data_IF_888980800933
#
_entry.id   IF_888980800933
#
_cell.length_a   1.000
_cell.length_b   1.000
_cell.length_c   1.000
_cell.angle_alpha   90.00
_cell.angle_beta   90.00
_cell.angle_gamma   90.00
#
_symmetry.space_group_name_H-M   'P 1'
#
loop_
_entity.id
_entity.type
_entity.pdbx_description
1 polymer ?
#
# COMPACT_ATOMS: atom_id res chain seq x y z
N UNK A 1 -12.64 1.33 -29.37
CA UNK A 1 -11.67 0.29 -28.83
C UNK A 1 -11.09 1.14 -28.61
N UNK A 2 -10.23 1.08 -26.67
CA UNK A 2 -9.11 1.76 -26.31
C UNK A 2 -7.79 0.88 -26.30
N UNK A 3 -6.61 1.56 -27.05
CA UNK A 3 -5.27 1.06 -27.91
C UNK A 3 -4.67 1.01 -26.35
N UNK A 4 -4.27 2.29 -26.03
CA UNK A 4 -3.38 2.57 -24.93
C UNK A 4 -3.75 4.11 -24.17
N UNK A 5 -3.65 4.05 -23.19
CA UNK A 5 -3.34 3.63 -21.59
C UNK A 5 -4.10 2.42 -21.68
N UNK A 6 -4.29 1.30 -21.08
CA UNK A 6 -4.75 0.34 -20.65
C UNK A 6 -6.07 0.95 -19.36
N UNK A 7 -6.95 0.55 -19.22
CA UNK A 7 -7.72 1.41 -18.16
C UNK A 7 -8.99 0.20 -17.86
N UNK A 8 -9.12 0.59 -16.27
CA UNK A 8 -10.41 -0.40 -15.88
C UNK A 8 -12.08 0.43 -16.12
N UNK A 9 -12.65 -0.14 -16.96
CA UNK A 9 -13.79 0.40 -17.70
C UNK A 9 -14.97 -0.15 -16.33
N UNK A 10 -15.74 0.76 -15.92
CA UNK A 10 -16.83 -0.12 -15.32
C UNK A 10 -18.11 0.71 -15.68
N UNK A 11 -19.09 0.38 -16.00
CA UNK A 11 -20.36 0.53 -16.56
C UNK A 11 -21.59 0.14 -15.47
N UNK A 12 -22.89 0.61 -15.73
CA UNK A 12 -23.98 0.55 -15.24
C UNK A 12 -24.80 1.06 -15.98
N UNK A 13 -26.62 0.73 -16.39
CA UNK A 13 -27.01 0.84 -17.19
C UNK A 13 -28.65 1.43 -16.20
N UNK A 14 -29.39 1.75 -16.71
CA UNK A 14 -30.64 2.31 -15.89
C UNK A 14 -31.42 0.78 -16.08
N UNK A 15 -31.84 -0.35 -16.76
CA UNK A 15 -31.89 -1.37 -16.58
C UNK A 15 -31.25 -2.32 -15.39
N UNK A 16 -30.43 -1.80 -14.97
CA UNK A 16 -29.71 -2.74 -13.34
C UNK A 16 -28.52 -3.37 -13.95
N UNK A 17 -28.06 -3.27 -15.26
CA UNK A 17 -27.04 -4.26 -15.34
C UNK A 17 -25.84 -3.37 -15.31
N UNK A 18 -24.43 -4.65 -14.91
CA UNK A 18 -23.18 -3.76 -14.56
C UNK A 18 -22.29 -4.56 -14.95
N UNK A 19 -21.04 -3.84 -15.44
CA UNK A 19 -20.18 -4.56 -16.35
C UNK A 19 -18.47 -3.94 -15.92
N UNK A 20 -17.78 -4.55 -15.95
CA UNK A 20 -16.37 -4.13 -15.91
C UNK A 20 -15.54 -5.29 -17.34
N UNK A 21 -14.28 -4.31 -17.53
CA UNK A 21 -13.55 -4.44 -18.55
C UNK A 21 -12.00 -3.69 -18.35
N UNK A 22 -11.28 -5.20 -18.59
CA UNK A 22 -9.47 -4.19 -18.66
C UNK A 22 -9.57 -4.33 -19.88
N UNK A 23 -9.64 -2.61 -20.15
CA UNK A 23 -10.01 -1.94 -21.67
C UNK A 23 -8.41 -1.81 -22.10
N UNK A 24 -7.38 -2.98 -22.73
CA UNK A 24 -6.69 -2.16 -23.72
C UNK A 24 -6.60 -3.35 -25.04
N UNK A 25 -5.60 -3.12 -25.43
CA UNK A 25 -4.57 -3.99 -26.44
C UNK A 25 -3.56 -4.93 -25.71
N UNK A 26 -3.90 -6.07 -25.43
CA UNK A 26 -3.15 -7.09 -24.45
C UNK A 26 -1.73 -7.59 -25.51
N UNK A 27 -1.01 -7.15 -25.99
CA UNK A 27 0.42 -7.80 -26.45
C UNK A 27 0.02 -9.37 -26.76
N UNK A 28 0.46 -9.89 -27.67
CA UNK A 28 0.66 -11.56 -27.94
C UNK A 28 2.61 -11.59 -27.31
N UNK A 29 3.18 -12.41 -26.86
CA UNK A 29 4.46 -12.53 -26.41
C UNK A 29 4.78 -14.29 -26.93
N UNK A 30 5.94 -13.79 -27.63
CA UNK A 30 6.72 -15.84 -27.61
C UNK A 30 6.42 -16.37 -26.15
N UNK A 31 6.51 -17.67 -26.76
CA UNK A 31 6.34 -18.64 -25.56
C UNK A 31 7.29 -18.41 -24.61
N UNK A 32 6.79 -18.79 -23.28
CA UNK A 32 8.12 -18.25 -22.01
C UNK A 32 8.56 -17.33 -21.95
N UNK A 33 7.87 -16.76 -22.40
CA UNK A 33 8.79 -15.27 -22.05
C UNK A 33 8.15 -14.33 -20.83
N UNK A 34 8.61 -13.99 -20.02
CA UNK A 34 8.22 -13.22 -18.80
C UNK A 34 7.91 -11.61 -18.86
N UNK A 35 7.16 -11.00 -19.26
CA UNK A 35 6.80 -9.56 -19.70
C UNK A 35 7.08 -8.83 -18.50
N UNK A 36 7.30 -9.11 -17.21
CA UNK A 36 7.29 -8.70 -16.46
C UNK A 36 8.92 -8.05 -16.10
N UNK A 37 9.77 -8.82 -16.76
CA UNK A 37 11.18 -8.36 -16.55
C UNK A 37 11.15 -7.24 -17.45
N UNK A 38 12.63 -6.90 -17.55
CA UNK A 38 13.45 -5.66 -18.48
C UNK A 38 13.78 -6.60 -19.33
N UNK A 39 13.15 -6.78 -21.40
CA UNK A 39 13.38 -7.51 -21.65
C UNK A 39 14.52 -6.86 -22.63
N UNK A 40 15.75 -7.36 -23.37
CA UNK A 40 16.73 -6.94 -24.40
C UNK A 40 15.69 -7.02 -25.71
N UNK A 41 15.25 -5.42 -26.06
CA UNK A 41 14.63 -5.50 -27.24
C UNK A 41 15.46 -5.57 -28.58
N UNK A 42 16.48 -5.57 -28.40
CA UNK A 42 17.87 -6.25 -29.40
C UNK A 42 17.21 -7.75 -30.19
N UNK A 43 16.37 -8.57 -29.40
CA UNK A 43 16.31 -9.94 -28.90
C UNK A 43 15.17 -10.28 -29.61
N UNK A 44 14.81 -11.03 -29.89
CA UNK A 44 13.55 -11.72 -30.56
C UNK A 44 12.27 -11.82 -29.39
N UNK A 45 12.77 -12.32 -28.24
CA UNK A 45 11.94 -12.13 -26.95
C UNK A 45 11.72 -11.41 -26.51
N UNK A 46 11.76 -9.89 -27.04
CA UNK A 46 11.46 -8.73 -26.71
C UNK A 46 9.77 -8.62 -27.62
N UNK A 47 10.09 -9.00 -28.92
CA UNK A 47 8.39 -9.15 -30.07
C UNK A 47 7.59 -8.78 -29.26
N UNK A 48 6.60 -8.61 -30.18
CA UNK A 48 5.17 -8.48 -29.78
C UNK A 48 4.65 -9.05 -31.25
N UNK A 49 4.06 -10.46 -30.52
CA UNK A 49 3.61 -11.10 -32.24
C UNK A 49 2.55 -10.84 -32.70
N UNK A 50 1.62 -9.83 -31.77
CA UNK A 50 0.73 -9.53 -32.27
C UNK A 50 -0.67 -8.79 -30.94
N UNK A 51 -2.02 -9.19 -31.21
CA UNK A 51 -2.44 -8.93 -30.04
C UNK A 51 -3.96 -10.21 -29.79
N UNK A 52 -4.08 -10.15 -28.29
CA UNK A 52 -5.52 -10.88 -28.40
C UNK A 52 -6.60 -10.19 -28.70
N UNK A 53 -7.64 -11.11 -29.21
CA UNK A 53 -8.63 -10.24 -29.50
C UNK A 53 -9.12 -9.61 -27.89
N UNK A 54 -9.79 -8.45 -28.31
CA UNK A 54 -11.08 -8.02 -27.00
C UNK A 54 -11.57 -8.99 -26.15
N UNK A 55 -12.31 -9.84 -26.22
CA UNK A 55 -13.06 -10.81 -26.02
C UNK A 55 -12.18 -11.71 -25.24
N UNK A 56 -11.07 -12.07 -25.27
CA UNK A 56 -9.89 -12.59 -24.07
C UNK A 56 -9.56 -11.75 -23.33
N UNK A 57 -9.67 -10.48 -23.36
CA UNK A 57 -9.61 -9.31 -22.00
C UNK A 57 -10.39 -9.76 -20.52
N UNK A 58 -10.09 -9.54 -19.90
CA UNK A 58 -10.63 -9.87 -18.22
C UNK A 58 -11.74 -8.83 -18.39
N UNK A 59 -12.98 -9.23 -18.37
CA UNK A 59 -14.30 -8.99 -18.08
C UNK A 59 -15.25 -9.46 -17.32
N UNK A 60 -15.93 -8.70 -16.81
CA UNK A 60 -17.44 -9.29 -16.08
C UNK A 60 -18.46 -8.72 -16.23
N UNK A 61 -19.69 -9.61 -16.67
CA UNK A 61 -21.17 -8.72 -16.75
C UNK A 61 -22.10 -9.36 -15.98
N UNK A 62 -22.73 -8.71 -15.11
CA UNK A 62 -23.55 -9.04 -13.76
C UNK A 62 -23.02 -10.18 -13.28
N UNK A 63 -22.54 -10.23 -12.73
CA UNK A 63 -22.04 -11.43 -11.76
C UNK A 63 -22.66 -11.70 -10.86
N UNK A 64 -22.82 -12.87 -10.39
CA UNK A 64 -23.86 -13.20 -9.21
C UNK A 64 -23.36 -12.61 -8.01
N UNK A 65 -22.61 -12.05 -7.85
CA UNK A 65 -22.10 -11.14 -6.50
C UNK A 65 -23.07 -9.88 -6.23
N UNK A 66 -23.15 -9.38 -7.32
CA UNK A 66 -23.82 -7.81 -7.74
C UNK A 66 -23.16 -6.83 -7.79
N UNK A 67 -22.01 -7.13 -8.04
CA UNK A 67 -21.06 -5.95 -8.27
C UNK A 67 -19.89 -6.27 -9.04
N UNK A 68 -19.58 -5.10 -9.24
CA UNK A 68 -18.20 -5.43 -10.17
C UNK A 68 -17.23 -4.21 -9.98
N UNK A 69 -15.68 -4.15 -10.00
CA UNK A 69 -14.92 -2.86 -9.57
C UNK A 69 -13.70 -3.46 -9.88
N UNK A 70 -12.64 -2.31 -9.90
CA UNK A 70 -11.11 -2.47 -9.55
C UNK A 70 -10.57 -1.71 -8.73
N UNK A 71 -9.48 -2.05 -7.54
CA UNK A 71 -9.01 -1.47 -6.68
C UNK A 71 -7.31 -1.78 -7.19
N UNK A 72 -6.87 -1.68 -8.79
CA UNK A 72 -5.76 -1.45 -9.24
C UNK A 72 -5.28 -3.11 -8.93
N UNK A 73 -5.76 -4.42 -8.74
CA UNK A 73 -5.23 -5.47 -8.36
C UNK A 73 -5.76 -6.39 -9.38
N UNK A 74 -4.57 -7.57 -9.11
CA UNK A 74 -4.68 -8.28 -10.32
C UNK A 74 -6.17 -8.80 -10.74
N UNK A 75 -6.55 -8.28 -12.01
CA UNK A 75 -7.99 -9.45 -12.43
C UNK A 75 -7.79 -11.08 -12.28
N UNK A 76 -9.26 -11.37 -12.20
CA UNK A 76 -9.29 -12.93 -11.61
C UNK A 76 -9.08 -13.35 -13.12
N UNK A 77 -8.42 -14.66 -13.16
CA UNK A 77 -8.17 -15.43 -13.94
C UNK A 77 -9.44 -15.69 -14.91
N UNK A 78 -10.58 -16.01 -14.45
CA UNK A 78 -11.35 -16.65 -14.72
C UNK A 78 -12.46 -15.50 -15.58
N UNK A 79 -12.27 -14.57 -15.34
CA UNK A 79 -12.86 -13.79 -16.29
C UNK A 79 -11.96 -13.23 -17.81
N UNK A 80 -10.99 -13.84 -18.36
CA UNK A 80 -10.42 -13.68 -19.38
C UNK A 80 -9.00 -14.55 -19.23
N UNK A 81 -8.03 -13.77 -20.04
CA UNK A 81 -6.63 -14.45 -20.31
C UNK A 81 -5.97 -13.54 -18.72
N UNK A 82 -4.82 -14.25 -18.03
CA UNK A 82 -4.19 -13.49 -16.86
C UNK A 82 -3.15 -12.39 -18.06
N UNK A 83 -3.51 -11.29 -17.51
CA UNK A 83 -2.57 -10.42 -17.75
C UNK A 83 -1.29 -10.45 -16.96
N UNK A 84 -0.09 -10.37 -17.02
CA UNK A 84 1.18 -10.37 -16.30
C UNK A 84 1.59 -9.14 -15.87
N UNK A 85 2.39 -8.41 -14.73
CA UNK A 85 2.23 -7.25 -14.24
C UNK A 85 2.44 -6.96 -13.00
N UNK A 86 2.47 -5.79 -12.79
CA UNK A 86 2.68 -5.21 -11.31
C UNK A 86 1.38 -4.54 -10.84
N UNK A 87 0.27 -5.42 -10.09
CA UNK A 87 -0.64 -5.06 -8.94
C UNK A 87 0.00 -4.16 -8.11
N UNK A 88 -1.78 -3.74 -7.50
CA UNK A 88 -1.86 -3.47 -5.51
C UNK A 88 -2.11 -4.33 -5.50
N UNK A 89 -1.64 -4.66 -4.07
CA UNK A 89 -1.87 -5.49 -3.28
C UNK A 89 -3.64 -5.64 -2.50
N UNK A 90 -3.96 -6.91 -2.43
CA UNK A 90 -6.00 -7.53 -2.26
C UNK A 90 -6.52 -6.69 -0.97
N UNK A 91 -5.63 -5.83 -0.43
CA UNK A 91 -6.06 -5.47 0.93
C UNK A 91 -7.14 -4.41 0.42
N UNK A 92 -6.98 -3.11 -0.01
CA UNK A 92 -7.73 -2.36 -0.90
C UNK A 92 -9.51 -2.79 -1.79
N UNK A 93 -9.24 -3.72 -2.58
CA UNK A 93 -10.18 -4.45 -2.94
C UNK A 93 -10.83 -5.63 -1.75
N UNK A 94 -10.29 -5.59 -0.95
CA UNK A 94 -10.50 -7.04 -0.06
C UNK A 94 -11.79 -5.87 1.23
N UNK A 95 -11.56 -4.85 1.59
CA UNK A 95 -12.11 -3.51 2.28
C UNK A 95 -13.05 -3.10 1.36
N UNK A 96 -13.06 -3.04 0.19
CA UNK A 96 -14.05 -2.69 -0.65
C UNK A 96 -15.02 -3.77 -0.46
N UNK A 97 -14.82 -4.76 -0.45
CA UNK A 97 -15.91 -5.94 -1.05
C UNK A 97 -16.19 -5.87 0.51
N UNK A 98 -15.90 -6.12 1.64
CA UNK A 98 -16.31 -6.08 3.01
C UNK A 98 -17.18 -4.78 3.32
N UNK A 99 -17.08 -3.60 2.95
CA UNK A 99 -17.97 -2.71 2.47
C UNK A 99 -19.25 -2.80 1.95
N UNK A 100 -19.34 -3.36 0.77
CA UNK A 100 -20.19 -3.47 -0.53
C UNK A 100 -21.14 -4.74 0.37
N UNK A 101 -20.57 -5.60 0.90
CA UNK A 101 -21.29 -6.60 1.58
C UNK A 101 -21.84 -6.47 2.95
N UNK A 102 -21.66 -5.58 3.88
CA UNK A 102 -22.10 -4.82 4.82
C UNK A 102 -23.48 -3.79 4.84
N UNK A 103 -23.26 -3.14 3.56
CA UNK A 103 -24.22 -2.01 3.59
C UNK A 103 -25.56 -3.21 2.54
N UNK A 104 -25.59 -4.19 2.40
CA UNK A 104 -26.33 -4.94 1.86
C UNK A 104 -26.79 -4.92 0.42
N UNK A 105 -27.55 -5.34 0.20
CA UNK A 105 -27.85 -5.34 -1.79
C UNK A 105 -28.21 -3.79 -2.52
N UNK A 106 -28.35 -2.72 -1.18
CA UNK A 106 -28.66 -1.19 -1.94
C UNK A 106 -28.14 -0.12 -0.74
N UNK A 107 -27.32 0.08 -1.37
CA UNK A 107 -26.10 1.61 -1.20
C UNK A 107 -26.99 2.99 -1.47
N UNK A 108 -27.08 3.11 -0.13
CA UNK A 108 -27.55 5.15 -0.51
C UNK A 108 -26.19 5.70 -1.18
N UNK A 109 -26.55 7.21 -1.16
CA UNK A 109 -25.66 7.96 -1.61
C UNK A 109 -24.69 8.23 -0.59
N UNK A 110 -25.24 7.89 0.76
CA UNK A 110 -24.83 8.62 1.87
C UNK A 110 -23.37 7.51 2.69
N UNK A 111 -24.02 6.15 2.68
CA UNK A 111 -23.23 5.17 2.18
C UNK A 111 -22.03 4.86 1.20
N UNK A 112 -22.31 5.18 0.11
CA UNK A 112 -21.23 5.22 -0.89
C UNK A 112 -20.04 6.34 -0.69
N UNK A 113 -20.81 7.66 -0.17
CA UNK A 113 -20.13 8.85 0.21
C UNK A 113 -18.94 8.15 1.57
N UNK A 114 -20.05 7.48 2.65
CA UNK A 114 -18.46 6.38 3.53
C UNK A 114 -17.67 5.51 3.45
N UNK A 115 -17.72 4.62 2.37
CA UNK A 115 -17.11 3.83 1.20
C UNK A 115 -15.95 4.23 1.20
N UNK A 116 -16.02 5.14 0.52
CA UNK A 116 -14.95 6.08 -0.36
C UNK A 116 -14.23 7.21 0.52
N UNK A 117 -14.47 7.32 1.85
CA UNK A 117 -13.27 7.78 2.99
C UNK A 117 -13.20 6.95 3.97
N UNK A 118 -13.73 5.54 4.08
CA UNK A 118 -13.13 4.66 4.83
C UNK A 118 -11.49 4.86 5.22
N UNK A 119 -11.09 4.36 6.14
CA UNK A 119 -9.60 4.24 6.09
C UNK A 119 -8.87 3.22 6.63
N UNK A 120 -9.72 2.41 6.60
CA UNK A 120 -9.00 0.74 7.30
C UNK A 120 -8.68 -0.37 6.35
N UNK A 121 -8.01 -1.29 6.67
CA UNK A 121 -7.64 -2.48 5.85
C UNK A 121 -7.05 -3.42 6.72
N UNK A 122 -6.85 -4.84 6.21
CA UNK A 122 -5.99 -5.88 7.04
C UNK A 122 -4.93 -5.98 6.89
N UNK A 123 -4.04 -5.36 6.21
CA UNK A 123 -2.72 -4.71 6.05
C UNK A 123 -1.85 -4.84 7.54
N UNK A 124 -2.27 -4.26 8.40
CA UNK A 124 -1.38 -3.76 9.42
C UNK A 124 -1.56 -5.48 10.52
N UNK A 125 -2.80 -6.18 11.22
CA UNK A 125 -3.01 -7.04 11.45
C UNK A 125 -1.72 -8.38 10.46
N UNK A 126 -1.65 -8.10 9.54
CA UNK A 126 -1.29 -9.68 8.68
C UNK A 126 0.28 -9.42 8.60
N UNK A 127 0.81 -7.88 8.99
CA UNK A 127 2.20 -7.65 9.94
C UNK A 127 2.11 -7.96 11.54
N UNK A 128 1.76 -7.40 12.03
CA UNK A 128 1.63 -7.07 13.61
C UNK A 128 1.67 -8.44 14.12
N UNK A 129 0.35 -9.52 14.23
CA UNK A 129 0.17 -10.65 14.81
C UNK A 129 1.20 -11.30 14.92
N UNK A 130 2.09 -11.84 13.72
CA UNK A 130 3.22 -12.57 14.01
C UNK A 130 4.50 -11.64 14.81
N UNK A 131 4.70 -10.32 14.56
CA UNK A 131 5.59 -9.73 15.49
C UNK A 131 5.12 -9.58 16.64
N UNK A 132 4.34 -9.02 17.19
CA UNK A 132 3.70 -8.54 18.37
C UNK A 132 4.28 -9.60 19.59
N UNK A 133 4.19 -10.78 19.69
CA UNK A 133 4.80 -11.43 20.22
C UNK A 133 6.30 -11.56 20.71
N UNK A 134 7.10 -11.53 19.66
CA UNK A 134 8.27 -11.54 19.58
C UNK A 134 8.89 -9.83 20.18
N UNK A 135 7.96 -9.22 19.71
CA UNK A 135 8.67 -7.61 20.49
C UNK A 135 8.13 -7.69 21.64
N UNK A 136 7.23 -7.90 22.30
CA UNK A 136 7.11 -8.15 23.90
C UNK A 136 8.19 -9.09 24.81
N UNK A 137 8.66 -9.75 23.57
CA UNK A 137 10.05 -10.92 24.19
C UNK A 137 10.90 -10.03 24.89
N UNK A 138 11.24 -9.27 24.46
CA UNK A 138 12.47 -7.94 24.71
C UNK A 138 12.30 -6.61 25.01
N UNK A 139 10.54 -5.38 24.90
CA UNK A 139 10.32 -4.65 25.26
C UNK A 139 10.25 -4.53 26.53
N UNK A 140 10.61 -3.84 27.83
CA UNK A 140 10.51 -3.79 29.11
C UNK A 140 10.34 -1.97 29.44
N UNK A 141 10.05 -1.18 28.40
CA UNK A 141 10.01 0.29 29.00
C UNK A 141 8.65 0.30 29.17
N UNK A 142 7.27 0.53 30.20
CA UNK A 142 5.80 0.30 30.32
C UNK A 142 5.58 1.14 29.22
N UNK A 143 5.97 2.49 29.23
CA UNK A 143 5.12 3.01 27.69
C UNK A 143 5.09 2.86 26.76
N UNK A 144 6.60 1.87 26.26
CA UNK A 144 6.02 0.73 25.01
C UNK A 144 5.99 0.01 25.13
N UNK A 145 5.63 -0.35 26.13
CA UNK A 145 4.75 -2.03 26.31
C UNK A 145 3.26 -1.25 26.26
N UNK A 146 2.58 -0.32 26.46
CA UNK A 146 1.25 0.78 26.35
C UNK A 146 0.82 0.52 24.79
N UNK A 147 2.20 1.25 23.83
CA UNK A 147 2.35 1.17 22.58
C UNK A 147 1.97 -0.42 21.92
N UNK A 148 2.43 -1.29 22.45
CA UNK A 148 2.33 -2.65 21.72
C UNK A 148 1.29 -3.14 22.14
N UNK A 149 0.76 -3.13 23.50
CA UNK A 149 -0.96 -2.91 23.73
C UNK A 149 -2.26 -2.54 22.96
N UNK A 150 -1.52 -1.13 22.73
CA UNK A 150 -2.69 -0.51 21.58
C UNK A 150 -2.28 -1.31 19.78
N UNK A 151 -1.13 -1.51 19.54
CA UNK A 151 -1.00 -1.72 18.17
C UNK A 151 -1.85 -3.49 18.38
N UNK A 152 -1.67 -3.73 19.21
CA UNK A 152 -2.54 -5.36 19.28
C UNK A 152 -4.18 -5.32 19.23
N UNK A 153 -4.88 -4.32 19.78
CA UNK A 153 -6.19 -3.97 19.75
C UNK A 153 -6.50 -3.08 18.19
N UNK A 154 -5.77 -2.40 17.80
CA UNK A 154 -6.06 -1.51 16.60
C UNK A 154 -6.32 -2.41 15.42
N UNK A 155 -7.49 -1.94 14.90
CA UNK A 155 -8.54 -2.59 14.28
C UNK A 155 -7.89 -1.76 12.65
N UNK A 156 -6.62 -1.19 12.55
CA UNK A 156 -6.04 -0.72 11.18
C UNK A 156 -6.87 0.24 10.68
N UNK A 157 -7.44 1.37 11.42
CA UNK A 157 -8.09 2.85 11.24
C UNK A 157 -6.54 3.51 11.35
N UNK A 158 -6.42 4.05 10.20
CA UNK A 158 -5.85 5.38 10.20
C UNK A 158 -6.25 6.72 9.82
N UNK A 159 -7.13 6.93 11.28
CA UNK A 159 -7.73 8.03 11.62
C UNK A 159 -6.86 9.22 12.37
N UNK A 160 -6.99 10.68 11.87
CA UNK A 160 -5.99 11.43 12.07
C UNK A 160 -5.56 11.32 13.55
N UNK A 161 -6.60 11.20 14.43
CA UNK A 161 -6.58 11.15 16.07
C UNK A 161 -5.82 10.10 17.03
N UNK A 162 -5.43 8.57 16.11
CA UNK A 162 -4.39 7.84 16.55
C UNK A 162 -3.13 8.03 16.42
N UNK A 163 -2.96 7.22 17.41
CA UNK A 163 -1.09 7.15 17.35
C UNK A 163 -0.63 5.54 16.76
N UNK A 164 -1.46 4.81 16.87
CA UNK A 164 -0.97 3.27 15.90
C UNK A 164 -0.62 3.48 14.64
N UNK A 165 -1.40 3.79 13.37
CA UNK A 165 -0.70 4.31 12.28
C UNK A 165 0.61 4.82 12.11
N UNK A 166 0.70 5.69 13.19
CA UNK A 166 2.39 6.69 13.32
C UNK A 166 3.59 5.33 13.72
N UNK A 167 3.45 4.18 14.87
CA UNK A 167 4.05 3.66 15.28
C UNK A 167 4.31 2.78 14.23
N UNK A 168 2.83 2.12 13.79
CA UNK A 168 2.97 1.05 12.87
C UNK A 168 4.02 1.23 11.62
N UNK A 169 3.47 2.95 11.06
CA UNK A 169 4.11 2.80 9.50
C UNK A 169 6.02 3.12 9.31
N UNK A 170 5.97 4.03 10.81
CA UNK A 170 7.96 3.84 11.30
C UNK A 170 8.35 2.68 11.50
N UNK A 171 7.36 1.45 12.27
CA UNK A 171 8.07 0.38 12.09
C UNK A 171 8.32 -0.19 10.73
N UNK A 172 7.01 -0.52 10.21
CA UNK A 172 7.67 -1.17 8.73
C UNK A 172 8.58 -0.34 7.82
N UNK A 173 8.98 0.99 8.02
CA UNK A 173 10.14 1.16 7.65
C UNK A 173 11.77 0.94 8.05
N UNK A 174 11.75 0.39 9.31
CA UNK A 174 12.44 0.35 10.35
C UNK A 174 13.33 -1.12 10.28
N UNK A 175 12.02 -2.17 10.12
CA UNK A 175 12.10 -3.57 9.64
C UNK A 175 12.78 -3.68 8.49
N UNK A 176 12.14 -3.14 6.71
CA UNK A 176 12.68 -2.82 6.22
C UNK A 176 14.45 -2.82 5.77
N UNK A 177 14.42 -1.48 6.97
CA UNK A 177 15.59 -0.96 6.78
C UNK A 177 16.70 -1.81 7.65
N UNK A 178 16.22 -2.39 8.95
CA UNK A 178 17.53 -3.47 9.58
C UNK A 178 17.41 -4.30 8.44
N UNK A 179 16.16 -5.45 8.02
CA UNK A 179 16.08 -6.55 6.94
C UNK A 179 16.68 -6.58 5.69
N UNK A 180 16.84 -5.19 5.19
CA UNK A 180 17.61 -5.04 3.59
C UNK A 180 18.43 -4.27 3.19
N UNK A 181 18.74 -3.31 4.26
CA UNK A 181 19.17 -2.23 3.44
C UNK A 181 21.06 -2.53 3.21
N UNK A 182 21.45 -3.36 4.03
CA UNK A 182 22.68 -3.87 4.20
C UNK A 182 22.96 -4.88 2.77
N UNK A 183 22.22 -5.68 1.95
CA UNK A 183 22.55 -6.25 0.80
C UNK A 183 22.22 -5.37 -0.02
N UNK A 184 21.46 -4.38 -0.02
CA UNK A 184 20.75 -3.68 -1.46
C UNK A 184 21.67 -2.29 -1.64
N UNK A 185 21.92 -2.04 -0.29
CA UNK A 185 22.52 -0.64 0.09
C UNK A 185 21.82 0.31 -0.62
N UNK A 186 22.11 1.89 -0.29
CA UNK A 186 21.31 2.55 -0.42
C UNK A 186 20.47 3.24 -1.70
N UNK A 187 20.98 3.09 -2.44
CA UNK A 187 20.54 3.28 -4.24
C UNK A 187 19.47 2.65 -4.29
N UNK A 188 19.48 1.15 -4.29
CA UNK A 188 18.83 0.22 -4.35
C UNK A 188 17.61 -0.15 -3.60
N UNK A 189 17.81 0.06 -2.25
CA UNK A 189 16.79 0.42 -0.72
C UNK A 189 16.02 1.52 -1.20
N UNK A 190 16.87 2.89 -1.38
CA UNK A 190 15.78 3.89 -1.71
C UNK A 190 14.99 3.67 -3.58
N UNK A 191 15.28 2.97 -4.06
CA UNK A 191 14.45 2.58 -5.08
C UNK A 191 13.07 1.46 -4.50
N UNK A 192 13.85 0.92 -4.08
CA UNK A 192 12.36 -0.35 -3.13
C UNK A 192 11.44 0.26 -2.57
N UNK A 193 11.80 1.17 -1.89
CA UNK A 193 10.89 2.14 -1.00
C UNK A 193 9.95 3.13 -1.55
N UNK A 194 10.33 3.02 -2.91
CA UNK A 194 9.46 3.70 -4.12
C UNK A 194 8.36 2.95 -4.90
N UNK A 195 8.50 1.08 -4.34
CA UNK A 195 7.71 0.60 -5.10
C UNK A 195 6.65 -0.15 -4.19
N UNK A 196 5.59 -0.74 -4.99
CA UNK A 196 4.70 -1.63 -4.23
C UNK A 196 5.48 -3.14 -3.79
N UNK A 197 6.36 -3.63 -3.74
CA UNK A 197 7.08 -4.74 -3.15
C UNK A 197 7.06 -5.03 -1.80
N UNK A 198 7.07 -3.79 -0.89
CA UNK A 198 7.03 -3.79 0.38
C UNK A 198 6.11 -4.15 0.59
N UNK A 199 4.97 -3.86 0.04
CA UNK A 199 3.59 -4.22 0.37
C UNK A 199 3.19 -5.81 0.78
N UNK A 200 4.03 -6.34 -0.34
CA UNK A 200 3.49 -8.01 -0.43
C UNK A 200 4.92 -8.52 0.28
N UNK A 201 6.44 -7.72 0.49
CA UNK A 201 7.33 -8.39 1.38
C UNK A 201 6.95 -8.95 2.71
N UNK A 202 6.65 -7.26 3.27
CA UNK A 202 7.02 -7.39 4.55
C UNK A 202 5.74 -8.02 5.64
N UNK A 203 4.68 -8.45 4.93
CA UNK A 203 4.31 -9.61 5.52
C UNK A 203 4.47 -11.08 5.77
N UNK A 204 5.19 -11.52 4.39
CA UNK A 204 5.43 -12.39 4.25
C UNK A 204 6.99 -12.79 5.03
N UNK A 205 8.11 -11.37 5.06
CA UNK A 205 8.83 -11.47 6.03
C UNK A 205 8.52 -11.75 7.73
N UNK A 206 7.29 -11.04 7.94
CA UNK A 206 6.90 -10.93 9.20
C UNK A 206 6.44 -12.27 10.16
N UNK A 207 6.31 -13.17 8.90
CA UNK A 207 5.23 -14.72 9.25
C UNK A 207 6.46 -15.52 8.89
N UNK A 208 7.73 -15.26 7.94
CA UNK A 208 8.88 -16.24 8.45
C UNK A 208 10.12 -15.72 9.08
N UNK A 209 10.32 -16.60 10.35
CA UNK A 209 11.32 -16.64 11.66
C UNK A 209 12.51 -17.20 10.84
N UNK A 210 12.48 -17.97 9.74
CA UNK A 210 13.40 -18.43 9.34
C UNK A 210 14.06 -17.63 7.95
N UNK A 211 13.63 -16.76 7.79
CA UNK A 211 14.08 -15.83 6.64
C UNK A 211 15.31 -15.33 6.65
N UNK A 212 16.48 -15.58 5.16
CA UNK A 212 17.63 -15.51 5.15
C UNK A 212 18.08 -14.00 5.31
N UNK A 213 16.64 -12.95 5.52
CA UNK A 213 16.31 -11.51 5.67
C UNK A 213 16.52 -11.15 7.07
N UNK A 214 16.44 -11.52 8.34
CA UNK A 214 17.07 -11.24 9.21
C UNK A 214 18.27 -11.31 9.91
N UNK A 215 19.48 -12.10 8.99
CA UNK A 215 20.61 -11.75 9.21
C UNK A 215 21.45 -11.09 8.29
N UNK A 216 22.58 -9.97 9.20
CA UNK A 216 22.97 -9.08 8.59
C UNK A 216 24.07 -9.52 7.98
N UNK A 217 24.47 -8.82 6.48
CA UNK A 217 25.68 -9.26 5.92
C UNK A 217 26.92 -8.32 6.94
N UNK A 218 26.60 -6.93 7.38
CA UNK A 218 27.60 -6.46 8.33
C UNK A 218 28.70 -7.28 9.53
N UNK A 219 27.74 -8.01 9.94
CA UNK A 219 28.21 -8.94 10.70
C UNK A 219 28.51 -10.69 10.81
N UNK A 220 29.16 -10.65 9.89
CA UNK A 220 30.18 -12.35 9.37
C UNK A 220 29.73 -13.22 10.24
N UNK A 221 29.97 -12.85 11.53
CA UNK A 221 30.25 -13.96 12.59
C UNK A 221 29.28 -13.92 13.12
N UNK A 222 28.00 -13.81 12.89
CA UNK A 222 27.10 -13.46 14.10
C UNK A 222 25.87 -13.64 12.76
N UNK A 223 25.03 -14.43 13.06
CA UNK A 223 23.95 -14.95 12.37
C UNK A 223 22.71 -14.50 13.61
N UNK A 224 22.28 -13.26 13.02
CA UNK A 224 20.96 -12.44 13.68
C UNK A 224 19.71 -13.33 13.58
N UNK A 225 18.94 -13.48 14.56
CA UNK A 225 17.53 -13.94 13.96
C UNK A 225 15.77 -12.92 13.88
N UNK A 226 15.10 -12.69 13.63
CA UNK A 226 14.12 -12.71 13.88
C UNK A 226 13.89 -11.33 14.83
N UNK A 227 14.19 -11.90 16.09
CA UNK A 227 13.84 -11.05 17.47
C UNK A 227 14.96 -10.01 17.60
N UNK A 228 16.44 -10.13 16.81
CA UNK A 228 17.33 -9.45 17.23
C UNK A 228 17.55 -8.36 15.86
N UNK A 229 17.12 -8.92 15.07
CA UNK A 229 16.72 -7.44 13.52
C UNK A 229 15.35 -6.63 14.24
N UNK A 230 14.61 -7.25 14.76
CA UNK A 230 13.40 -6.77 15.32
C UNK A 230 13.57 -5.76 16.74
N UNK A 231 14.37 -6.05 17.96
CA UNK A 231 14.79 -5.43 18.49
C UNK A 231 15.34 -3.72 17.75
N UNK A 232 16.14 -3.97 16.85
CA UNK A 232 17.01 -2.99 16.28
C UNK A 232 16.17 -2.17 15.61
N UNK A 233 15.23 -2.48 15.31
CA UNK A 233 14.01 -1.44 14.44
C UNK A 233 13.45 -1.08 15.00
N UNK A 234 12.56 -2.17 16.16
CA UNK A 234 11.29 -1.23 17.44
C UNK A 234 12.37 -0.26 18.04
N UNK A 235 13.77 -0.73 18.72
CA UNK A 235 14.66 0.93 19.35
C UNK A 235 14.54 1.81 18.38
N UNK A 236 14.55 1.63 16.78
CA UNK A 236 15.02 2.68 15.60
C UNK A 236 13.75 3.50 15.67
N UNK A 237 12.31 2.85 15.45
CA UNK A 237 11.36 3.85 15.64
C UNK A 237 11.37 4.44 16.61
N UNK A 238 11.43 3.77 18.08
CA UNK A 238 11.16 4.66 19.03
C UNK A 238 12.19 5.57 18.98
N UNK A 239 13.29 5.50 18.80
CA UNK A 239 14.40 6.88 19.00
C UNK A 239 13.80 7.42 18.30
N UNK A 240 13.37 7.24 16.80
CA UNK A 240 13.22 8.66 15.49
C UNK A 240 12.16 9.26 15.90
N UNK A 241 10.90 8.39 16.49
CA UNK A 241 9.75 9.09 16.76
C UNK A 241 9.50 10.41 18.06
N UNK A 242 10.37 10.04 19.03
CA UNK A 242 11.31 10.83 20.14
C UNK A 242 11.70 12.08 19.79
N UNK A 243 12.72 11.81 18.74
CA UNK A 243 13.63 12.69 18.15
C UNK A 243 12.96 13.18 16.91
N UNK A 244 11.74 13.57 16.62
CA UNK A 244 11.05 13.84 15.52
C UNK A 244 9.56 14.74 15.83
N UNK A 245 9.27 13.91 16.88
CA UNK A 245 8.00 14.68 17.59
C UNK A 245 8.01 15.19 18.82
N UNK A 246 9.14 14.15 19.78
CA UNK A 246 9.32 14.91 21.11
C UNK A 246 8.77 13.20 21.93
N UNK A 247 8.05 12.92 23.15
CA UNK A 247 8.11 12.18 24.03
C UNK A 247 6.91 12.11 24.48
N UNK A 248 5.86 13.81 24.26
CA UNK A 248 4.78 13.47 24.23
C UNK A 248 3.71 12.47 23.51
N UNK A 249 3.19 11.34 24.01
CA UNK A 249 2.51 10.63 22.84
C UNK A 249 1.50 10.91 21.60
N UNK A 250 1.07 12.20 22.61
CA UNK A 250 -0.39 12.80 21.91
C UNK A 250 0.36 13.96 20.19
N UNK A 251 1.64 13.50 20.24
CA UNK A 251 1.88 14.55 19.17
C UNK A 251 2.25 13.37 17.88
N UNK A 252 2.61 12.17 18.32
CA UNK A 252 2.42 11.40 17.42
C UNK A 252 1.07 10.98 16.73
N UNK A 253 -0.03 11.89 17.22
CA UNK A 253 -1.14 11.40 16.55
C UNK A 253 -0.84 11.98 14.77
N UNK A 254 -1.76 10.86 14.32
CA UNK A 254 -1.73 10.52 12.69
C UNK A 254 -1.79 11.28 11.91
N UNK A 255 -2.97 12.55 12.62
CA UNK A 255 -3.16 13.87 11.74
C UNK A 255 -1.68 14.86 11.87
N UNK A 256 -1.05 14.60 12.44
CA UNK A 256 0.36 15.25 12.50
C UNK A 256 1.34 14.91 12.20
N UNK A 257 1.53 13.87 11.79
CA UNK A 257 2.33 13.38 11.34
C UNK A 257 2.25 12.58 9.31
N UNK A 258 0.86 12.85 9.18
CA UNK A 258 0.87 11.93 8.12
C UNK A 258 -0.03 13.51 7.34
N UNK A 259 0.58 14.25 6.29
CA UNK A 259 0.06 15.49 6.15
C UNK A 259 -0.10 15.81 4.48
N UNK A 260 -1.29 16.18 3.88
CA UNK A 260 -1.47 16.92 2.47
C UNK A 260 -0.99 18.62 1.98
N UNK A 261 -0.45 18.15 1.45
CA UNK A 261 -0.22 20.05 0.79
C UNK A 261 -0.60 20.16 -0.64
N UNK A 262 -1.34 21.24 -0.98
CA UNK A 262 -1.28 21.66 -2.47
C UNK A 262 -0.68 22.04 -2.58
N UNK A 263 0.81 21.28 -3.43
CA UNK A 263 1.56 21.94 -4.05
C UNK A 263 1.24 22.43 -5.58
N UNK A 264 1.22 24.08 -5.36
CA UNK A 264 0.87 25.08 -6.82
C UNK A 264 2.52 24.90 -8.06
N UNK A 265 2.32 24.85 -9.31
CA UNK A 265 3.65 24.77 -10.18
C UNK A 265 4.65 26.29 -9.82
N UNK A 266 3.85 27.75 -9.08
CA UNK A 266 4.81 28.36 -9.63
C UNK A 266 5.10 28.36 -7.67
N UNK A 267 4.71 27.29 -7.18
CA UNK A 267 5.49 27.24 -5.70
C UNK A 267 6.91 26.21 -5.96
N UNK A 268 7.35 25.91 -7.20
CA UNK A 268 8.49 25.53 -6.96
C UNK A 268 9.87 26.81 -7.17
N UNK A 269 9.21 28.28 -7.79
CA UNK A 269 10.17 29.24 -7.20
C UNK A 269 9.49 29.90 -5.70
N UNK A 270 10.91 29.72 -5.21
CA UNK A 270 11.05 30.24 -3.67
C UNK A 270 10.46 31.87 -3.83
N UNK A 271 10.60 32.02 -2.88
CA UNK A 271 9.08 32.04 -1.89
C UNK A 271 8.03 31.62 -2.16
N UNK A 272 7.63 31.56 -3.35
CA UNK A 272 6.29 31.72 -3.96
C UNK A 272 5.44 30.54 -3.60
N UNK A 273 5.78 29.70 -3.09
CA UNK A 273 5.21 28.17 -2.19
C UNK A 273 4.33 28.60 -1.26
N UNK A 274 5.05 29.98 -0.51
CA UNK A 274 4.38 30.40 0.98
C UNK A 274 2.86 31.28 0.60
N UNK A 275 2.74 31.72 -0.69
CA UNK A 275 1.62 32.22 -1.14
C UNK A 275 0.68 31.43 -2.11
N UNK A 276 1.29 30.43 -2.76
CA UNK A 276 0.49 29.90 -3.69
C UNK A 276 0.16 28.58 -3.43
N UNK A 277 0.82 27.59 -2.50
CA UNK A 277 0.92 26.54 -1.74
C UNK A 277 0.00 26.35 -0.88
N UNK A 278 -0.76 25.17 -0.43
CA UNK A 278 -2.15 25.08 0.59
C UNK A 278 -1.76 24.01 1.12
N UNK A 279 -1.87 24.07 2.57
CA UNK A 279 -1.34 23.43 3.87
C UNK A 279 -0.03 23.80 3.92
N UNK A 280 0.56 22.57 5.37
CA UNK A 280 -0.07 21.17 5.46
C UNK A 280 -0.88 21.02 6.49
N UNK A 281 -1.84 20.18 5.77
CA UNK A 281 -3.39 19.89 6.43
C UNK A 281 -3.09 18.27 7.09
N UNK A 282 -3.46 17.96 8.25
CA UNK A 282 -3.56 16.34 8.81
C UNK A 282 -4.42 15.84 8.15
N UNK A 283 -4.54 14.70 7.47
CA UNK A 283 -5.21 14.35 7.03
C UNK A 283 -5.66 13.06 7.17
N UNK A 284 -6.39 12.04 7.45
CA UNK A 284 -6.68 10.73 7.54
C UNK A 284 -6.24 9.32 6.44
N UNK A 285 -6.06 8.75 6.62
CA UNK A 285 -5.92 7.69 5.60
C UNK A 285 -4.60 7.26 5.14
N UNK A 286 -4.07 6.80 4.24
CA UNK A 286 -2.88 6.03 3.71
C UNK A 286 -2.57 5.48 3.06
N UNK A 287 -1.97 4.27 2.89
CA UNK A 287 -1.45 3.05 1.73
C UNK A 287 -2.05 2.02 1.65
N UNK A 288 -2.82 1.67 0.53
CA UNK A 288 -3.58 0.37 -0.19
C UNK A 288 -5.05 1.07 1.12
N UNK A 289 -5.67 1.88 0.98
CA UNK A 289 -6.78 2.21 2.27
C UNK A 289 -7.92 2.68 0.84
N UNK A 290 -9.14 2.93 0.89
CA UNK A 290 -10.16 3.14 0.01
C UNK A 290 -10.18 4.60 0.25
N UNK A 291 -10.18 5.34 1.08
CA UNK A 291 -9.37 7.12 0.81
C UNK A 291 -8.56 7.17 0.04
N UNK A 292 -7.44 6.42 -0.63
CA UNK A 292 -6.69 6.50 -0.58
C UNK A 292 -5.52 7.74 -0.73
N UNK A 293 -5.73 8.71 -0.02
CA UNK A 293 -4.78 9.67 0.98
C UNK A 293 -2.90 8.77 0.97
N UNK A 294 -2.46 8.08 -0.03
CA UNK A 294 -1.39 7.53 -0.03
C UNK A 294 -0.13 8.27 0.65
N UNK A 295 0.66 7.25 0.79
CA UNK A 295 2.32 7.74 1.30
C UNK A 295 3.30 6.82 0.75
N UNK A 296 4.59 6.87 0.42
CA UNK A 296 6.09 5.99 0.35
C UNK A 296 6.37 5.63 1.65
N UNK A 297 6.45 4.31 1.90
CA UNK A 297 7.21 3.87 2.88
C UNK A 297 8.74 4.72 3.15
N UNK A 298 8.76 5.21 4.62
CA UNK A 298 10.25 6.20 4.35
C UNK A 298 9.87 6.65 6.02
N UNK A 299 10.81 7.03 6.73
CA UNK A 299 11.17 7.62 7.64
C UNK A 299 9.99 9.12 7.80
N UNK A 300 9.43 9.40 9.09
CA UNK A 300 8.77 10.10 9.55
C UNK A 300 9.11 11.69 9.45
N UNK A 301 8.22 12.34 9.22
CA UNK A 301 7.05 12.64 8.98
C UNK A 301 6.66 12.25 7.39
N UNK A 302 5.42 12.15 7.04
CA UNK A 302 5.08 11.90 5.80
C UNK A 302 4.22 12.60 5.07
N UNK A 303 4.44 13.23 3.64
CA UNK A 303 3.25 14.10 3.36
C UNK A 303 2.83 13.03 2.32
N UNK A 304 1.88 13.09 2.37
CA UNK A 304 0.50 12.68 0.45
C UNK A 304 0.92 12.54 -0.60
N UNK A 305 1.89 11.50 -0.98
CA UNK A 305 2.46 11.72 -2.45
C UNK A 305 1.36 11.25 -3.73
N UNK A 306 0.16 10.84 -3.28
CA UNK A 306 -0.74 10.36 -4.33
C UNK A 306 -2.47 10.39 -3.84
N UNK A 307 -3.56 10.44 -4.12
CA UNK A 307 -4.78 10.73 -3.72
C UNK A 307 -5.98 10.57 -5.23
N UNK A 308 -7.08 10.28 -4.71
CA UNK A 308 -8.05 10.22 -5.85
C UNK A 308 -8.16 11.54 -6.35
N UNK A 309 -7.90 11.98 -7.56
CA UNK A 309 -8.41 13.03 -8.51
C UNK A 309 -9.80 13.74 -7.85
N UNK A 310 -10.74 12.99 -7.89
CA UNK A 310 -12.11 12.90 -7.98
C UNK A 310 -12.68 11.46 -6.88
N UNK A 311 -13.74 12.34 -6.41
CA UNK A 311 -14.90 11.32 -5.80
C UNK A 311 -16.43 11.32 -6.11
N UNK A 312 -16.88 10.40 -6.67
CA UNK A 312 -18.27 10.22 -7.91
C UNK A 312 -19.45 9.76 -6.62
N UNK A 313 -20.27 9.71 -6.55
CA UNK A 313 -21.45 9.01 -6.64
C UNK A 313 -22.50 8.90 -8.04
N UNK A 314 -22.87 7.92 -8.49
CA UNK A 314 -23.78 8.43 -9.35
C UNK A 314 -25.08 7.52 -9.74
#
# INVERSE_FOLDING_TARGET
KIHAPGLNVVWASASGDIGWWAAAKLPIRPAGVNPTFLLDGTKPEAEKLGFHPFTANPQEENPARGFVGSANHQPHPASGIAIPGYYQPADRVQRLVDLIQGAGRKSDVAQSMAMQRDVRNGYSQRVLTPLLPVLRGFVTDPVELRLLDQLAVWDGSYSTDKIEPTVFFQLLYEIAHAAMFDELGPAQFKNLLGTRMLDYALPLLAADASSPWWDSTRTPTVVESRSDTLQEAWRATIVHLRSTFGTDLAQWSWGRTHTLTHNHPLGQQKPLDKLFSVGPFGVPGGRELPNALGTSIGPAPWGVTYGPSTRRVI
#
